data_IF_472160341740
#
_entry.id   IF_472160341740
#
_cell.length_a   1.000
_cell.length_b   1.000
_cell.length_c   1.000
_cell.angle_alpha   90.00
_cell.angle_beta   90.00
_cell.angle_gamma   90.00
#
_symmetry.space_group_name_H-M   'P 1'
#
loop_
_entity.id
_entity.type
_entity.pdbx_description
1 polymer ?
#
# COMPACT_ATOMS: atom_id res chain seq x y z
N UNK A 1 -5.85 -15.35 -59.46
CA UNK A 1 -6.24 -14.51 -57.79
C UNK A 1 -6.97 -15.36 -56.91
N UNK A 2 -6.86 -16.06 -55.87
CA UNK A 2 -7.41 -16.71 -54.90
C UNK A 2 -7.72 -16.16 -54.06
N UNK A 3 -9.38 -16.01 -53.97
CA UNK A 3 -10.33 -15.34 -52.79
C UNK A 3 -9.64 -15.74 -51.36
N UNK A 4 -9.26 -14.79 -50.24
CA UNK A 4 -8.78 -14.90 -49.16
C UNK A 4 -9.79 -15.43 -48.81
N UNK A 5 -9.85 -16.27 -47.42
CA UNK A 5 -10.77 -16.84 -46.63
C UNK A 5 -11.03 -16.18 -45.89
N UNK A 6 -12.39 -15.77 -45.49
CA UNK A 6 -13.04 -15.68 -44.05
C UNK A 6 -11.94 -15.68 -42.62
N UNK A 7 -12.09 -16.90 -42.88
CA UNK A 7 -11.19 -17.10 -41.36
C UNK A 7 -9.91 -16.74 -41.29
N UNK A 8 -9.41 -15.54 -42.11
CA UNK A 8 -8.20 -15.36 -41.69
C UNK A 8 -7.55 -13.91 -41.21
N UNK A 9 -9.26 -13.68 -41.31
CA UNK A 9 -9.37 -11.91 -40.71
C UNK A 9 -9.88 -11.96 -39.63
N UNK A 10 -10.37 -12.54 -38.65
CA UNK A 10 -10.54 -12.94 -37.45
C UNK A 10 -8.77 -13.11 -36.42
N UNK A 11 -7.96 -13.60 -36.82
CA UNK A 11 -6.69 -13.88 -35.83
C UNK A 11 -5.74 -12.08 -35.92
N UNK A 12 -5.95 -11.69 -36.76
CA UNK A 12 -5.77 -9.90 -36.89
C UNK A 12 -6.06 -8.85 -36.15
N UNK A 13 -7.59 -9.43 -35.75
CA UNK A 13 -8.14 -8.10 -35.12
C UNK A 13 -7.79 -8.61 -33.24
N UNK A 14 -7.76 -10.43 -33.24
CA UNK A 14 -7.81 -10.47 -31.78
C UNK A 14 -6.11 -9.94 -31.08
N UNK A 15 -5.56 -9.78 -31.83
CA UNK A 15 -3.70 -9.50 -31.38
C UNK A 15 -3.99 -7.61 -31.22
N UNK A 16 -4.87 -6.64 -31.77
CA UNK A 16 -4.71 -5.06 -31.10
C UNK A 16 -5.58 -4.74 -30.25
N UNK A 17 -6.05 -5.83 -29.13
CA UNK A 17 -7.54 -5.54 -28.18
C UNK A 17 -6.41 -5.87 -27.08
N UNK A 18 -5.77 -7.11 -26.97
CA UNK A 18 -5.20 -7.78 -25.68
C UNK A 18 -3.69 -6.73 -24.97
N UNK A 19 -3.41 -5.72 -25.19
CA UNK A 19 -2.32 -5.15 -24.30
C UNK A 19 -3.18 -3.72 -23.91
N UNK A 20 -4.47 -3.37 -23.77
CA UNK A 20 -5.31 -2.48 -23.24
C UNK A 20 -5.46 -2.98 -21.59
N UNK A 21 -5.81 -4.20 -21.33
CA UNK A 21 -6.42 -4.74 -20.19
C UNK A 21 -5.13 -5.06 -19.20
N UNK A 22 -4.03 -5.02 -19.39
CA UNK A 22 -2.84 -5.28 -18.63
C UNK A 22 -2.18 -4.26 -17.65
N UNK A 23 -2.77 -2.84 -18.59
CA UNK A 23 -2.02 -1.81 -17.84
C UNK A 23 -3.30 -0.82 -16.69
N UNK A 24 -4.10 -1.72 -16.21
CA UNK A 24 -4.89 -1.07 -14.83
C UNK A 24 -3.96 -1.89 -13.36
N UNK A 25 -3.03 -2.32 -13.38
CA UNK A 25 -2.27 -2.47 -12.17
C UNK A 25 -2.34 -1.32 -11.27
N UNK A 26 -3.49 -1.34 -10.49
CA UNK A 26 -4.00 -0.47 -9.37
C UNK A 26 -2.83 -0.68 -8.40
N UNK A 27 -1.82 0.50 -8.36
CA UNK A 27 -0.93 0.42 -7.67
C UNK A 27 -1.01 0.78 -6.10
N UNK A 28 -1.42 -0.20 -5.62
CA UNK A 28 -1.65 -0.14 -4.18
C UNK A 28 -0.27 0.23 -3.70
N UNK A 29 -0.60 1.39 -2.92
CA UNK A 29 0.49 1.61 -2.04
C UNK A 29 0.58 0.64 -0.87
N UNK A 30 1.98 0.58 -0.13
CA UNK A 30 1.58 0.17 1.42
C UNK A 30 2.55 0.80 2.35
N UNK A 31 2.52 1.15 3.31
CA UNK A 31 3.42 2.07 4.01
C UNK A 31 3.63 0.75 4.96
N UNK A 32 5.15 1.08 5.00
CA UNK A 32 6.22 -0.14 5.50
C UNK A 32 6.21 0.67 7.10
N UNK A 33 6.33 -0.25 7.97
CA UNK A 33 6.23 0.36 9.41
C UNK A 33 7.39 -0.84 9.94
N UNK A 34 8.68 -0.51 10.72
CA UNK A 34 9.32 -0.90 11.33
C UNK A 34 9.62 -0.96 12.70
N UNK A 35 9.25 -1.97 13.29
CA UNK A 35 9.30 -2.25 15.07
C UNK A 35 10.68 -2.83 15.64
N UNK A 36 11.28 -2.60 16.58
CA UNK A 36 12.02 -2.81 17.23
C UNK A 36 11.89 -4.33 18.21
N UNK A 37 12.82 -5.75 17.71
CA UNK A 37 12.30 -6.71 18.67
C UNK A 37 12.34 -6.30 19.59
N UNK A 38 12.54 -5.55 20.42
CA UNK A 38 12.06 -5.25 22.26
C UNK A 38 11.05 -4.86 22.16
N UNK A 39 10.83 -4.25 21.58
CA UNK A 39 9.42 -3.59 21.29
C UNK A 39 7.91 -3.98 21.73
N UNK A 40 7.07 -3.82 22.82
CA UNK A 40 5.83 -4.39 22.81
C UNK A 40 4.75 -3.65 23.26
N UNK A 41 4.15 -3.42 23.36
CA UNK A 41 2.72 -2.37 22.78
C UNK A 41 2.22 -1.67 22.30
N UNK A 42 1.54 -0.27 22.39
CA UNK A 42 1.01 0.55 21.52
C UNK A 42 2.36 1.57 20.50
N UNK A 43 1.80 1.39 19.22
CA UNK A 43 2.53 1.96 17.86
C UNK A 43 1.84 3.42 17.85
N UNK A 44 2.43 4.39 17.27
CA UNK A 44 1.32 5.63 16.44
C UNK A 44 2.56 5.74 15.89
N UNK A 45 2.11 5.86 14.60
CA UNK A 45 2.53 6.67 13.32
C UNK A 45 1.86 7.52 13.01
N UNK A 46 2.66 8.96 12.62
CA UNK A 46 1.84 10.20 12.49
C UNK A 46 2.65 10.52 11.03
N UNK A 47 1.71 11.51 10.42
CA UNK A 47 2.22 12.04 8.80
C UNK A 47 2.52 12.51 9.05
N UNK A 48 3.83 13.26 8.35
CA UNK A 48 4.13 14.90 8.24
C UNK A 48 3.57 15.88 7.40
N UNK A 49 2.77 14.97 6.83
CA UNK A 49 2.85 15.67 4.89
C UNK A 49 2.21 14.69 3.92
N UNK A 50 1.37 15.03 3.37
CA UNK A 50 0.54 14.05 2.46
C UNK A 50 1.00 14.16 1.04
N UNK A 51 1.23 12.89 0.40
CA UNK A 51 2.15 12.34 -0.86
C UNK A 51 1.75 11.29 -1.68
N UNK A 52 2.16 10.82 -3.03
CA UNK A 52 1.48 9.80 -3.09
C UNK A 52 2.80 8.72 -2.77
N UNK A 53 4.25 9.09 -2.45
CA UNK A 53 5.49 8.39 -1.92
C UNK A 53 5.60 7.64 -0.67
N UNK A 54 4.57 6.36 -0.15
CA UNK A 54 4.84 6.04 1.36
C UNK A 54 6.35 5.65 1.46
N UNK A 55 6.93 6.37 2.62
CA UNK A 55 8.06 5.73 2.97
C UNK A 55 7.84 4.85 4.14
N UNK A 56 9.53 4.44 4.88
CA UNK A 56 9.31 3.71 5.75
C UNK A 56 8.97 4.26 6.76
N UNK A 57 8.29 4.23 8.03
CA UNK A 57 8.30 4.57 8.79
C UNK A 57 9.09 3.89 10.72
N UNK A 58 10.16 4.34 10.71
CA UNK A 58 10.19 3.18 11.51
C UNK A 58 10.05 3.87 13.32
N UNK A 59 9.63 2.85 14.33
CA UNK A 59 9.35 3.41 15.26
C UNK A 59 10.69 2.87 16.17
N UNK A 60 10.37 4.15 17.36
CA UNK A 60 11.87 4.50 18.46
C UNK A 60 11.22 3.34 19.95
N UNK A 61 11.89 3.89 20.89
CA UNK A 61 11.69 2.96 21.95
C UNK A 61 10.21 3.60 22.56
N UNK A 62 10.02 4.68 22.26
CA UNK A 62 8.89 4.26 23.29
C UNK A 62 7.57 4.34 22.78
N UNK A 63 7.74 4.02 20.80
CA UNK A 63 6.76 3.56 20.01
C UNK A 63 5.71 4.31 19.39
N UNK A 64 6.88 5.63 19.45
CA UNK A 64 6.52 6.28 18.43
C UNK A 64 7.10 6.24 16.56
N UNK A 65 6.72 6.59 15.70
CA UNK A 65 7.25 6.59 14.20
C UNK A 65 6.60 7.79 13.70
N UNK A 66 7.48 8.94 12.68
CA UNK A 66 6.90 9.54 11.98
C UNK A 66 7.33 9.04 9.93
N UNK A 67 5.58 8.86 9.74
CA UNK A 67 6.18 9.03 8.10
C UNK A 67 5.92 9.97 7.33
N UNK A 68 6.97 10.27 6.75
CA UNK A 68 7.15 11.24 5.99
C UNK A 68 6.18 12.05 4.95
N UNK A 69 5.38 11.00 4.56
CA UNK A 69 4.29 11.25 4.13
C UNK A 69 2.85 10.43 3.82
N UNK A 70 1.91 10.74 4.07
CA UNK A 70 0.90 9.42 4.09
C UNK A 70 -0.20 10.08 2.87
N UNK A 71 -0.91 9.10 2.04
CA UNK A 71 -2.10 9.42 1.17
C UNK A 71 -3.29 9.76 1.95
N UNK A 72 -4.09 10.19 0.79
CA UNK A 72 -5.60 11.07 1.09
C UNK A 72 -6.66 9.78 1.38
N UNK A 73 -5.96 8.60 1.33
CA UNK A 73 -6.81 7.14 1.32
C UNK A 73 -5.87 6.50 2.45
N UNK A 74 -6.64 5.49 3.21
CA UNK A 74 -5.95 4.86 3.85
C UNK A 74 -5.09 3.16 3.02
N UNK A 75 -4.11 2.99 2.83
CA UNK A 75 -3.28 1.93 2.17
C UNK A 75 -3.26 0.66 3.48
N UNK A 76 -2.69 -0.52 2.31
CA UNK A 76 -2.00 -1.28 3.39
C UNK A 76 -0.56 -0.96 3.82
N UNK A 77 -1.27 -1.64 5.36
CA UNK A 77 -0.18 -1.52 6.10
C UNK A 77 0.72 -2.66 6.50
N UNK A 78 2.26 -2.71 6.16
CA UNK A 78 3.03 -3.70 6.09
C UNK A 78 3.93 -3.82 7.85
N UNK A 79 3.58 -4.37 8.81
CA UNK A 79 4.53 -4.04 9.82
C UNK A 79 5.71 -5.31 9.96
N UNK A 80 7.05 -4.57 10.02
CA UNK A 80 8.09 -5.52 9.94
C UNK A 80 8.75 -5.50 11.40
N UNK A 81 9.02 -6.73 11.69
CA UNK A 81 10.00 -6.65 12.81
C UNK A 81 10.67 -8.25 12.53
N UNK A 82 12.13 -7.46 12.81
CA UNK A 82 13.32 -8.54 12.59
C UNK A 82 13.48 -9.08 11.03
N UNK A 83 12.83 -8.34 10.48
CA UNK A 83 12.46 -8.75 8.71
C UNK A 83 11.75 -9.73 8.35
N UNK A 84 10.39 -10.09 9.22
CA UNK A 84 9.79 -10.40 9.15
C UNK A 84 8.39 -9.87 9.21
N UNK A 85 7.18 -10.03 8.42
CA UNK A 85 5.97 -9.17 8.30
C UNK A 85 5.24 -9.79 9.35
N UNK A 86 4.69 -9.38 10.19
CA UNK A 86 3.79 -9.16 11.94
C UNK A 86 2.38 -8.91 11.30
N UNK A 87 1.66 -10.05 11.56
CA UNK A 87 -0.09 -9.10 12.01
C UNK A 87 0.12 -8.68 13.09
N UNK A 88 -0.65 -7.64 12.76
CA UNK A 88 -1.33 -6.44 13.99
C UNK A 88 -2.80 -6.78 13.76
N UNK A 89 -3.46 -7.39 12.95
CA UNK A 89 -5.06 -8.16 13.20
C UNK A 89 -5.96 -6.97 13.21
N UNK A 90 -6.77 -6.95 13.92
CA UNK A 90 -7.77 -6.15 14.46
C UNK A 90 -7.22 -4.61 14.94
N UNK A 91 -6.30 -4.25 15.53
CA UNK A 91 -5.65 -3.26 16.61
C UNK A 91 -5.09 -2.31 15.65
N UNK A 92 -5.17 -2.71 14.16
CA UNK A 92 -4.91 -1.00 13.56
C UNK A 92 -6.03 -0.46 13.18
N UNK A 93 -5.94 0.90 13.56
CA UNK A 93 -6.99 2.11 13.46
C UNK A 93 -6.15 2.92 12.63
N UNK A 94 -6.69 3.76 12.09
CA UNK A 94 -6.61 4.49 10.95
C UNK A 94 -6.88 6.07 11.99
N UNK A 95 -6.32 7.25 12.10
CA UNK A 95 -6.82 8.51 12.32
C UNK A 95 -7.16 9.40 11.93
N UNK A 96 -8.16 10.31 11.28
CA UNK A 96 -8.72 11.05 10.21
C UNK A 96 -8.70 12.72 10.86
N UNK A 97 -8.29 13.39 9.72
CA UNK A 97 -8.77 14.94 10.12
C UNK A 97 -9.79 15.32 9.93
N UNK A 98 -10.40 16.35 10.10
CA UNK A 98 -11.51 16.82 9.59
C UNK A 98 -12.51 16.52 8.31
N UNK A 99 -11.60 16.29 6.97
CA UNK A 99 -12.11 16.22 6.19
C UNK A 99 -11.52 15.12 5.61
N UNK A 100 -11.61 14.20 6.63
CA UNK A 100 -11.45 12.65 6.61
C UNK A 100 -10.42 11.78 5.97
N UNK A 101 -9.05 12.87 5.54
CA UNK A 101 -7.74 12.33 5.37
C UNK A 101 -7.02 12.08 6.23
N UNK A 102 -6.30 9.92 6.24
CA UNK A 102 -5.49 10.11 7.14
C UNK A 102 -4.19 11.14 8.08
N UNK A 103 -3.86 10.93 8.85
CA UNK A 103 -3.45 11.82 9.84
C UNK A 103 -1.94 10.75 10.85
N UNK A 104 -2.57 9.90 11.06
CA UNK A 104 -2.06 8.88 11.82
C UNK A 104 -2.43 7.52 12.02
N UNK A 105 -2.04 6.54 12.04
CA UNK A 105 -2.14 5.32 12.51
C UNK A 105 -1.88 4.57 13.91
N UNK A 106 -2.25 4.00 14.59
CA UNK A 106 -2.19 3.29 15.65
C UNK A 106 -2.21 2.06 15.72
N UNK A 107 -1.68 0.62 16.38
CA UNK A 107 -1.91 -0.65 16.45
C UNK A 107 -1.26 -0.94 17.48
N UNK A 108 -1.36 -2.25 18.19
CA UNK A 108 -0.91 -3.16 19.20
C UNK A 108 0.63 -3.89 18.84
N UNK A 109 1.58 -3.97 18.59
CA UNK A 109 2.54 -5.14 19.01
C UNK A 109 2.69 -6.31 20.34
N UNK A 110 2.62 -7.30 19.86
CA UNK A 110 2.57 -8.38 20.91
C UNK A 110 3.85 -8.88 20.76
#
# INVERSE_FOLDING_TARGET
>A
MRPLRASDLAILTAVCFVPVMLCCREHRQTLRVEVPHHYSGPVEVTCQSYGSDLQTATVDANGHAVAHACTREAVDVMVVRDGKIVDVGDSLVWAKAGDGIPVSLSFSVR
#
